data_IF_285187984366
#
_entry.id   IF_285187984366
#
_cell.length_a   1.000
_cell.length_b   1.000
_cell.length_c   1.000
_cell.angle_alpha   90.00
_cell.angle_beta   90.00
_cell.angle_gamma   90.00
#
_symmetry.space_group_name_H-M   'P 1'
#
loop_
_entity.id
_entity.type
_entity.pdbx_description
1 polymer ?
#
# COMPACT_ATOMS: atom_id res chain seq x y z
N UNK A 1 -62.14 1.25 -9.58
CA UNK A 1 -61.56 1.25 -10.20
C UNK A 1 -59.90 2.06 -10.42
N UNK A 2 -58.95 1.42 -10.27
CA UNK A 2 -57.39 1.78 -9.87
C UNK A 2 -56.56 1.76 -10.79
N UNK A 3 -55.60 2.66 -11.32
CA UNK A 3 -55.26 2.51 -12.46
C UNK A 3 -53.49 2.09 -12.89
N UNK A 4 -53.85 1.27 -13.75
CA UNK A 4 -52.60 -0.18 -14.22
C UNK A 4 -51.92 0.98 -14.78
N UNK A 5 -50.57 0.74 -13.79
CA UNK A 5 -49.00 1.24 -14.30
C UNK A 5 -47.96 0.91 -14.48
N UNK A 6 -48.29 -0.59 -14.29
CA UNK A 6 -47.02 -1.62 -14.81
C UNK A 6 -46.87 -2.64 -15.88
N UNK A 7 -46.95 -1.41 -17.32
CA UNK A 7 -46.65 -1.96 -18.51
C UNK A 7 -45.83 -0.81 -19.19
N UNK A 8 -44.97 -0.67 -18.54
CA UNK A 8 -43.88 0.22 -19.04
C UNK A 8 -42.06 -0.90 -18.90
N UNK A 9 -42.31 -1.88 -19.37
CA UNK A 9 -40.91 -2.67 -19.73
C UNK A 9 -40.10 -1.95 -20.62
N UNK A 10 -38.81 -1.98 -19.85
CA UNK A 10 -37.63 -1.16 -20.81
C UNK A 10 -36.99 0.21 -20.38
N UNK A 11 -37.53 1.25 -20.01
CA UNK A 11 -36.36 2.11 -19.36
C UNK A 11 -36.04 2.49 -17.90
N UNK A 12 -35.25 1.88 -17.56
CA UNK A 12 -34.81 2.67 -15.64
C UNK A 12 -33.45 2.10 -16.28
N UNK A 13 -32.51 1.28 -16.98
CA UNK A 13 -31.25 0.73 -16.27
C UNK A 13 -30.12 2.12 -16.64
N UNK A 14 -30.19 3.18 -15.43
CA UNK A 14 -29.42 3.93 -15.93
C UNK A 14 -29.15 4.84 -14.32
N UNK A 15 -28.32 3.88 -13.92
CA UNK A 15 -27.63 4.30 -12.60
C UNK A 15 -26.15 3.36 -12.52
N UNK A 16 -25.60 3.24 -13.28
CA UNK A 16 -24.30 2.55 -13.38
C UNK A 16 -23.72 3.81 -12.75
N UNK A 17 -23.51 3.69 -10.99
CA UNK A 17 -22.71 4.33 -10.57
C UNK A 17 -21.10 3.66 -10.81
N UNK A 18 -20.66 4.94 -12.06
CA UNK A 18 -18.61 4.17 -11.96
C UNK A 18 -18.13 4.84 -10.98
N UNK A 19 -17.79 4.23 -10.00
CA UNK A 19 -16.72 4.41 -9.40
C UNK A 19 -15.18 3.75 -9.80
N UNK A 20 -14.84 4.76 -9.93
CA UNK A 20 -13.14 5.01 -10.14
C UNK A 20 -12.61 4.46 -8.95
N UNK A 21 -12.19 3.35 -8.73
CA UNK A 21 -11.20 2.37 -7.72
C UNK A 21 -10.03 3.27 -8.22
N UNK A 22 -9.31 4.11 -7.34
CA UNK A 22 -7.97 4.85 -7.28
C UNK A 22 -7.73 3.81 -6.74
N UNK A 23 -6.45 3.30 -7.07
CA UNK A 23 -5.50 2.68 -6.89
C UNK A 23 -4.08 3.08 -6.84
N UNK A 24 -3.72 3.46 -5.53
CA UNK A 24 -2.43 3.39 -5.46
C UNK A 24 -1.23 3.01 -5.59
N UNK A 25 -0.48 2.69 -6.33
CA UNK A 25 0.66 1.26 -6.86
C UNK A 25 1.65 1.17 -5.73
N UNK A 26 1.55 -0.15 -5.49
CA UNK A 26 2.00 -0.74 -4.35
C UNK A 26 3.63 -0.36 -4.48
N UNK A 27 4.16 -0.18 -3.10
CA UNK A 27 5.84 -0.19 -2.85
C UNK A 27 6.49 -1.14 -3.52
N UNK A 28 7.62 -0.67 -4.05
CA UNK A 28 8.53 -1.64 -4.79
C UNK A 28 9.40 -2.48 -3.83
N UNK A 29 9.92 -2.27 -2.45
CA UNK A 29 10.26 -2.60 -1.85
C UNK A 29 8.79 -3.99 -1.39
N UNK A 30 8.29 -4.02 -1.44
CA UNK A 30 7.07 -4.82 -1.38
C UNK A 30 7.33 -6.50 -1.96
N UNK A 31 7.69 -5.78 -3.23
CA UNK A 31 8.27 -7.30 -4.13
C UNK A 31 9.36 -7.90 -3.84
N UNK A 32 10.21 -7.24 -2.67
CA UNK A 32 11.15 -8.19 -2.22
C UNK A 32 11.31 -9.17 -1.35
N UNK A 33 11.32 -10.19 -1.64
CA UNK A 33 11.09 -11.41 -0.99
C UNK A 33 12.13 -11.46 0.72
N UNK A 34 11.37 -11.70 1.64
CA UNK A 34 11.46 -11.20 2.92
C UNK A 34 12.09 -9.83 3.92
N UNK A 35 11.40 -8.99 2.67
CA UNK A 35 11.71 -7.08 2.90
C UNK A 35 11.01 -6.95 3.99
N UNK A 36 10.15 -7.33 4.77
CA UNK A 36 10.22 -7.36 6.53
C UNK A 36 11.10 -6.95 7.46
N UNK A 37 11.73 -8.19 7.12
CA UNK A 37 12.85 -8.51 8.05
C UNK A 37 14.09 -7.80 7.91
N UNK A 38 14.20 -6.83 6.94
CA UNK A 38 14.89 -5.83 6.55
C UNK A 38 14.77 -4.65 6.96
N UNK A 39 13.24 -4.09 7.22
CA UNK A 39 12.26 -3.40 7.89
C UNK A 39 12.00 -3.11 9.38
N UNK A 40 11.98 -2.13 10.12
CA UNK A 40 11.84 -1.60 11.09
C UNK A 40 10.87 -0.83 11.17
N UNK A 41 10.02 -1.03 12.35
CA UNK A 41 8.50 -0.31 12.81
C UNK A 41 9.09 0.78 13.62
N UNK A 42 8.66 2.24 13.14
CA UNK A 42 8.67 3.35 14.33
C UNK A 42 7.50 3.66 14.84
N UNK A 43 7.29 3.76 15.93
CA UNK A 43 5.77 4.53 16.21
C UNK A 43 5.92 5.82 16.68
N UNK A 44 5.67 6.78 16.22
CA UNK A 44 5.21 8.02 16.09
C UNK A 44 4.22 8.65 16.57
N UNK A 45 3.95 9.34 17.52
CA UNK A 45 2.52 9.61 18.41
C UNK A 45 1.50 8.30 18.22
N UNK A 46 0.47 8.77 17.41
CA UNK A 46 -0.44 7.46 17.03
C UNK A 46 0.06 6.09 16.12
N UNK A 47 1.06 6.52 15.11
CA UNK A 47 1.15 5.93 14.34
C UNK A 47 2.23 5.32 13.95
N UNK A 48 2.19 3.87 13.78
CA UNK A 48 3.44 3.30 13.11
C UNK A 48 3.71 3.68 11.31
N UNK A 49 5.27 3.71 11.55
CA UNK A 49 5.66 3.89 10.62
C UNK A 49 7.00 2.93 9.90
N UNK A 50 7.06 2.61 9.00
CA UNK A 50 7.98 1.67 8.34
C UNK A 50 9.35 2.80 8.25
N UNK A 51 10.47 2.02 8.39
CA UNK A 51 11.59 2.77 8.29
C UNK A 51 12.87 1.60 7.82
N UNK A 52 14.25 2.03 7.00
CA UNK A 52 15.07 0.99 7.16
C UNK A 52 16.17 1.12 8.38
N UNK A 53 16.49 0.33 9.27
CA UNK A 53 17.18 0.48 10.23
C UNK A 53 18.81 1.30 9.62
N UNK A 54 19.95 1.67 9.97
CA UNK A 54 21.49 2.17 9.91
C UNK A 54 21.72 1.06 9.65
N UNK A 55 22.06 -0.12 10.42
CA UNK A 55 22.67 -1.41 10.10
C UNK A 55 21.45 -2.16 9.78
N UNK A 56 22.39 -3.35 8.59
CA UNK A 56 21.62 -5.09 8.27
C UNK A 56 21.00 -5.58 9.29
N UNK A 57 19.90 -5.91 9.29
CA UNK A 57 19.59 -7.12 10.46
C UNK A 57 20.27 -8.71 10.05
N UNK A 58 20.52 -8.97 10.88
CA UNK A 58 20.94 -10.25 11.07
C UNK A 58 19.96 -11.81 10.60
N UNK A 59 18.55 -11.40 10.64
CA UNK A 59 17.16 -11.79 9.76
C UNK A 59 16.95 -11.77 8.42
N UNK A 60 17.64 -10.46 7.70
CA UNK A 60 17.44 -9.65 6.67
C UNK A 60 18.75 -10.65 5.02
N UNK A 61 18.38 -10.84 4.46
CA UNK A 61 18.63 -11.56 3.73
C UNK A 61 20.16 -10.38 2.61
N UNK A 62 20.96 -10.68 2.67
CA UNK A 62 22.36 -9.49 1.85
C UNK A 62 21.30 -9.47 0.81
N UNK A 63 20.82 -10.42 -0.14
CA UNK A 63 20.30 -9.96 -1.71
C UNK A 63 19.15 -9.09 -1.77
N UNK A 64 18.51 -9.22 -0.90
CA UNK A 64 16.88 -8.55 -0.33
C UNK A 64 17.67 -7.37 0.55
N UNK A 65 18.65 -7.08 1.43
CA UNK A 65 19.55 -5.46 1.79
C UNK A 65 19.80 -4.86 0.85
N UNK A 66 20.06 -5.43 -0.50
CA UNK A 66 20.89 -4.97 -1.90
C UNK A 66 19.73 -4.17 -2.73
N UNK A 67 18.80 -5.06 -2.81
CA UNK A 67 17.59 -4.52 -3.25
C UNK A 67 16.98 -3.37 -2.67
N UNK A 68 16.85 -3.56 -1.37
CA UNK A 68 15.95 -2.24 -0.82
C UNK A 68 16.83 -1.07 -1.09
N UNK A 69 18.07 -1.17 -0.90
CA UNK A 69 18.75 0.05 -0.66
C UNK A 69 19.15 0.78 -1.84
N UNK A 70 19.10 -0.05 -3.40
CA UNK A 70 19.18 -0.09 -4.82
C UNK A 70 17.55 1.00 -4.74
N UNK A 71 16.65 1.19 -4.18
CA UNK A 71 15.21 1.82 -4.99
C UNK A 71 15.45 3.34 -4.39
N UNK A 72 15.06 3.74 -5.27
CA UNK A 72 15.40 5.73 -5.36
C UNK A 72 13.91 5.96 -5.83
N UNK A 73 13.74 7.25 -5.36
CA UNK A 73 12.79 8.29 -5.12
C UNK A 73 11.94 7.71 -4.21
N UNK A 74 10.12 8.07 -4.68
CA UNK A 74 9.26 7.20 -3.93
C UNK A 74 8.95 6.33 -3.83
N UNK A 75 9.85 5.16 -4.11
CA UNK A 75 9.79 3.72 -3.97
C UNK A 75 10.98 3.29 -2.27
N UNK A 76 11.76 4.78 -2.33
CA UNK A 76 12.71 4.53 -1.29
C UNK A 76 12.58 4.81 0.00
N UNK A 77 12.21 3.66 1.23
CA UNK A 77 12.06 4.07 2.80
C UNK A 77 12.99 4.64 3.65
N UNK A 78 12.36 5.49 3.89
CA UNK A 78 12.97 6.31 4.97
C UNK A 78 14.11 5.76 6.22
N UNK A 79 15.35 6.28 6.19
CA UNK A 79 15.84 5.76 7.32
C UNK A 79 15.18 5.69 8.82
N UNK A 80 15.49 4.89 9.51
CA UNK A 80 14.78 5.70 10.97
C UNK A 80 15.16 6.14 11.84
N UNK A 81 14.65 7.17 12.86
CA UNK A 81 15.26 7.71 13.51
C UNK A 81 16.09 7.25 14.31
N UNK A 82 17.42 7.11 14.83
CA UNK A 82 18.01 6.54 15.45
C UNK A 82 17.59 6.76 17.21
N UNK A 83 17.47 6.19 17.80
CA UNK A 83 17.13 6.21 18.99
C UNK A 83 18.11 6.82 19.45
N UNK A 84 17.83 7.97 20.18
CA UNK A 84 18.83 8.68 20.64
C UNK A 84 18.99 8.38 22.23
#
# INVERSE_FOLDING_TARGET
MRINFIKWSAFAVALMSSVSVFALPAPKYLEIKDVQKCLSETTKDTATFVCVPSKKPTQCSSSSWKKLKSLKGEQKVPACPSAK
#
